data_IF_693634438427
#
_entry.id   IF_693634438427
#
_cell.length_a   1.000
_cell.length_b   1.000
_cell.length_c   1.000
_cell.angle_alpha   90.00
_cell.angle_beta   90.00
_cell.angle_gamma   90.00
#
_symmetry.space_group_name_H-M   'P 1'
#
loop_
_entity.id
_entity.type
_entity.pdbx_description
1 polymer ?
#
# COMPACT_ATOMS: atom_id res chain seq x y z
N UNK A 1 -22.70 4.54 3.22
CA UNK A 1 -21.13 4.84 3.33
C UNK A 1 -20.54 5.18 1.98
N UNK A 2 -20.35 6.65 1.83
CA UNK A 2 -19.71 7.08 0.53
C UNK A 2 -18.19 5.57 -0.01
N UNK A 3 -18.63 5.41 -1.22
CA UNK A 3 -17.98 4.22 -1.70
C UNK A 3 -16.37 5.07 -1.71
N UNK A 4 -15.41 4.55 -1.08
CA UNK A 4 -13.84 5.10 -1.23
C UNK A 4 -13.65 5.24 -2.71
N UNK A 5 -13.06 6.19 -2.91
CA UNK A 5 -12.87 5.96 -4.49
C UNK A 5 -11.34 5.61 -5.36
N UNK A 6 -11.26 4.36 -4.41
CA UNK A 6 -10.07 3.70 -4.27
C UNK A 6 -10.62 2.58 -3.75
N UNK A 7 -10.32 1.51 -4.23
CA UNK A 7 -10.44 -0.10 -3.54
C UNK A 7 -9.14 -0.21 -2.58
N UNK A 8 -9.50 -1.14 -2.22
CA UNK A 8 -8.97 -1.98 -0.93
C UNK A 8 -7.63 -2.56 -1.53
N UNK A 9 -7.46 -2.95 -2.66
CA UNK A 9 -6.37 -3.80 -3.61
C UNK A 9 -5.73 -2.41 -4.23
N UNK A 10 -6.43 -1.50 -4.74
CA UNK A 10 -5.45 -0.55 -5.28
C UNK A 10 -4.95 0.21 -4.23
N UNK A 11 -5.27 0.46 -2.80
CA UNK A 11 -4.05 0.76 -2.32
C UNK A 11 -3.57 0.09 -1.11
N UNK A 12 -3.48 -1.20 -1.37
CA UNK A 12 -2.41 -2.06 -0.27
C UNK A 12 -1.72 -2.00 -1.91
N UNK A 13 -1.77 -1.84 -3.68
CA UNK A 13 -0.71 -1.92 -4.54
C UNK A 13 -0.09 -0.86 -4.58
N UNK A 14 -0.67 0.80 -4.17
CA UNK A 14 0.06 1.65 -3.97
C UNK A 14 0.92 1.60 -2.95
N UNK A 15 1.07 0.94 -1.47
CA UNK A 15 1.48 0.95 -0.40
C UNK A 15 2.45 -0.17 -0.79
N UNK A 16 2.55 -0.85 -1.46
CA UNK A 16 3.28 -2.36 -1.58
C UNK A 16 4.66 -1.81 -2.49
N UNK A 17 4.19 -0.44 -3.43
CA UNK A 17 5.27 0.11 -4.47
C UNK A 17 5.91 1.00 -3.68
N UNK A 18 5.72 1.78 -2.61
CA UNK A 18 6.41 2.36 -2.10
C UNK A 18 7.41 1.47 -0.95
N UNK A 19 6.64 0.25 -0.43
CA UNK A 19 7.70 -0.15 0.02
C UNK A 19 8.85 -1.01 -0.84
N UNK A 20 8.31 -1.32 -2.39
CA UNK A 20 9.26 -1.51 -2.86
C UNK A 20 10.37 -0.39 -3.41
N UNK A 21 10.33 0.85 -2.91
CA UNK A 21 11.19 1.88 -3.04
C UNK A 21 11.04 3.27 -3.61
N UNK A 22 9.28 3.14 -4.39
CA UNK A 22 8.84 3.63 -5.18
C UNK A 22 8.90 4.99 -4.31
N UNK A 23 9.04 6.54 -4.94
CA UNK A 23 8.58 7.74 -4.20
C UNK A 23 7.17 7.86 -3.94
N UNK A 24 7.36 8.52 -2.86
CA UNK A 24 5.63 8.75 -2.43
C UNK A 24 4.79 10.05 -3.58
N UNK A 25 6.32 10.81 -4.11
CA UNK A 25 5.15 12.05 -4.79
C UNK A 25 4.84 11.31 -5.98
N UNK A 26 5.55 10.21 -6.60
CA UNK A 26 5.46 9.93 -7.63
C UNK A 26 4.04 9.26 -7.69
N UNK A 27 4.07 8.11 -6.73
CA UNK A 27 2.79 7.45 -6.77
C UNK A 27 1.55 8.22 -6.15
N UNK A 28 1.61 9.76 -5.63
CA UNK A 28 0.58 10.56 -5.34
C UNK A 28 0.14 11.41 -6.89
N UNK A 29 1.29 11.44 -7.30
CA UNK A 29 0.68 11.97 -8.66
C UNK A 29 0.12 11.34 -9.49
N UNK A 30 0.37 9.78 -10.03
CA UNK A 30 0.14 8.95 -10.43
C UNK A 30 -1.38 8.04 -10.32
N UNK A 31 -1.63 8.15 -8.81
CA UNK A 31 -2.56 7.65 -7.99
C UNK A 31 -3.90 9.24 -7.96
N UNK A 32 -3.25 10.43 -8.12
CA UNK A 32 -4.12 11.45 -8.03
C UNK A 32 -4.63 11.93 -6.06
N UNK A 33 -3.90 11.38 -5.34
CA UNK A 33 -4.06 11.39 -4.40
C UNK A 33 -2.41 12.71 -3.34
N UNK A 34 -2.89 13.14 -1.99
CA UNK A 34 -1.97 13.74 -1.59
C UNK A 34 -1.06 12.92 -0.08
N UNK A 35 0.17 13.48 -0.69
CA UNK A 35 0.53 12.83 0.39
C UNK A 35 0.08 12.51 1.74
N UNK A 36 -0.61 13.32 2.49
CA UNK A 36 -1.53 13.35 3.83
C UNK A 36 -2.56 11.82 3.34
N UNK A 37 -2.83 12.14 2.19
CA UNK A 37 -4.22 11.04 1.84
C UNK A 37 -3.39 9.61 2.12
N UNK A 38 -1.79 9.64 0.98
CA UNK A 38 -1.38 8.84 1.12
C UNK A 38 -0.72 7.95 2.65
N UNK A 39 -0.37 8.73 3.44
CA UNK A 39 0.07 8.60 4.87
C UNK A 39 -1.39 7.95 6.05
N UNK A 40 -2.42 8.91 5.46
CA UNK A 40 -3.87 7.84 6.25
C UNK A 40 -3.58 6.56 6.07
N UNK A 41 -3.48 6.43 4.51
CA UNK A 41 -3.95 4.91 3.65
C UNK A 41 -2.83 4.03 4.40
N UNK A 42 -1.68 4.56 4.44
CA UNK A 42 -0.44 3.62 4.75
C UNK A 42 -0.64 3.19 6.69
N UNK A 43 -1.39 3.99 7.45
CA UNK A 43 -1.68 4.10 8.88
C UNK A 43 -2.81 2.76 9.18
N UNK A 44 -3.36 3.16 8.26
CA UNK A 44 -4.76 2.39 8.12
C UNK A 44 -4.94 0.98 7.52
N UNK A 45 -3.80 0.60 6.47
CA UNK A 45 -3.70 -0.31 5.55
C UNK A 45 -2.11 -1.23 5.67
N UNK A 46 -1.64 -0.18 5.96
CA UNK A 46 0.07 -0.38 6.22
C UNK A 46 0.16 -1.98 7.27
N UNK A 47 -0.53 -1.82 8.16
CA UNK A 47 -0.31 -3.48 8.75
C UNK A 47 -1.21 -4.65 8.20
N UNK A 48 -1.98 -4.44 7.01
CA UNK A 48 -2.20 -5.48 6.31
C UNK A 48 -1.17 -5.98 5.01
N UNK A 49 -0.67 -4.76 4.42
CA UNK A 49 0.35 -5.51 3.89
C UNK A 49 1.63 -5.50 4.47
N UNK A 50 2.55 -5.46 5.66
CA UNK A 50 2.93 -6.13 6.58
C UNK A 50 2.85 -7.57 6.46
N UNK A 51 1.34 -8.08 7.13
CA UNK A 51 0.77 -8.92 7.29
C UNK A 51 1.07 -9.83 5.82
N UNK A 52 0.40 -9.86 4.59
CA UNK A 52 0.48 -9.91 3.14
C UNK A 52 1.95 -10.19 3.12
N UNK A 53 2.83 -9.51 3.17
CA UNK A 53 4.31 -9.53 2.80
C UNK A 53 5.08 -10.49 3.81
N UNK A 54 4.48 -10.68 4.90
CA UNK A 54 4.96 -11.49 6.17
C UNK A 54 4.76 -13.23 5.58
N UNK A 55 3.79 -13.29 5.39
CA UNK A 55 3.02 -14.60 4.71
C UNK A 55 3.61 -14.96 3.33
N UNK A 56 4.15 -14.28 2.32
CA UNK A 56 4.66 -14.11 1.39
C UNK A 56 6.11 -14.37 1.29
N UNK A 57 7.05 -14.16 2.68
CA UNK A 57 8.29 -14.49 3.27
C UNK A 57 8.37 -15.62 3.76
N UNK A 58 7.46 -16.27 4.42
CA UNK A 58 7.19 -17.41 5.07
C UNK A 58 7.29 -19.29 4.29
N UNK A 59 6.82 -18.70 2.34
CA UNK A 59 7.24 -19.54 1.81
C UNK A 59 8.31 -19.55 0.96
N UNK A 60 9.08 -18.21 0.82
CA UNK A 60 10.60 -18.64 0.45
C UNK A 60 12.00 -18.75 1.22
N UNK A 61 11.47 -19.55 2.67
CA UNK A 61 12.45 -20.00 3.57
C UNK A 61 12.23 -21.67 3.87
N UNK A 62 11.15 -22.01 2.61
CA UNK A 62 10.78 -23.58 3.30
C UNK A 62 11.35 -24.29 1.49
N UNK A 63 12.76 -23.92 0.85
CA UNK A 63 12.96 -24.36 -0.20
C UNK A 63 14.64 -24.30 -0.47
#
# INVERSE_FOLDING_TARGET
MRRSRFTDDQIIGVLGKHEAGMGTADLCRKHGISDATFYNLKSKYGGLTVSDAARLRTLEDEN
#
